data_IF_757777685621
#
_entry.id   IF_757777685621
#
_cell.length_a   1.000
_cell.length_b   1.000
_cell.length_c   1.000
_cell.angle_alpha   90.00
_cell.angle_beta   90.00
_cell.angle_gamma   90.00
#
_symmetry.space_group_name_H-M   'P 1'
#
loop_
_entity.id
_entity.type
_entity.pdbx_description
1 polymer ?
#
# COMPACT_ATOMS: atom_id res chain seq x y z
N UNK A 1 8.30 4.39 11.03
CA UNK A 1 8.60 4.37 10.45
C UNK A 1 7.34 4.64 9.33
N UNK A 2 7.21 5.62 7.98
CA UNK A 2 6.97 6.15 6.87
C UNK A 2 7.23 5.75 5.89
N UNK A 3 6.68 5.10 4.32
CA UNK A 3 7.43 5.14 3.15
C UNK A 3 6.19 5.59 2.31
N UNK A 4 6.32 6.59 1.81
CA UNK A 4 5.53 6.94 0.27
C UNK A 4 6.06 7.15 -0.66
N UNK A 5 5.28 7.16 -1.99
CA UNK A 5 5.42 6.99 -3.27
C UNK A 5 4.79 8.38 -3.56
N UNK A 6 5.38 8.60 -5.17
CA UNK A 6 5.39 9.91 -5.57
C UNK A 6 4.19 9.59 -6.97
N UNK A 7 3.48 7.77 -6.94
CA UNK A 7 2.65 7.79 -7.84
C UNK A 7 1.52 8.32 -8.17
N UNK A 8 1.24 9.43 -9.99
CA UNK A 8 -0.25 9.92 -9.68
C UNK A 8 -1.18 9.02 -9.89
N UNK A 9 -1.01 7.66 -9.83
CA UNK A 9 -1.84 6.60 -9.95
C UNK A 9 -2.04 6.22 -9.10
N UNK A 10 -1.92 6.30 -7.89
CA UNK A 10 -1.64 5.16 -6.79
C UNK A 10 -2.75 4.47 -6.42
N UNK A 11 -4.60 4.76 -6.91
CA UNK A 11 -5.45 4.12 -6.87
C UNK A 11 -5.49 2.58 -7.39
N UNK A 12 -4.24 1.98 -7.78
CA UNK A 12 -3.92 0.37 -8.19
C UNK A 12 -3.52 -0.14 -6.92
N UNK A 13 -2.81 0.48 -6.26
CA UNK A 13 -2.50 0.19 -5.10
C UNK A 13 -0.82 -0.70 -5.10
N UNK A 14 -0.40 -1.10 -6.68
CA UNK A 14 0.43 -1.56 -6.65
C UNK A 14 2.15 -1.15 -6.37
N UNK A 15 2.34 0.65 -6.18
CA UNK A 15 3.35 1.09 -5.95
C UNK A 15 3.49 1.20 -4.51
N UNK A 16 2.70 1.12 -3.74
CA UNK A 16 1.75 0.83 -2.19
C UNK A 16 2.74 -0.73 -1.96
N UNK A 17 2.41 -1.38 -3.17
CA UNK A 17 2.78 -3.29 -2.95
C UNK A 17 4.52 -2.97 -3.02
N UNK A 18 4.96 -2.73 -3.92
CA UNK A 18 5.98 -2.25 -3.88
C UNK A 18 7.18 -1.59 -3.16
N UNK A 19 6.33 -0.60 -2.89
CA UNK A 19 6.76 0.46 -1.18
C UNK A 19 7.09 -0.97 0.05
N UNK A 20 6.64 -1.51 0.16
CA UNK A 20 6.50 -2.40 1.11
C UNK A 20 7.54 -3.85 1.03
N UNK A 21 8.19 -4.00 -0.38
CA UNK A 21 8.89 -5.05 -0.87
C UNK A 21 9.72 -4.20 -0.64
N UNK A 22 10.31 -2.91 -1.18
CA UNK A 22 11.61 -2.12 -0.69
C UNK A 22 12.17 -2.36 1.10
N UNK A 23 10.90 -2.24 2.01
CA UNK A 23 11.15 -1.94 3.02
C UNK A 23 11.52 -3.66 3.32
N UNK A 24 11.47 -4.47 2.80
CA UNK A 24 11.34 -5.88 3.27
C UNK A 24 12.78 -5.80 2.83
N UNK A 25 13.60 -5.73 1.70
CA UNK A 25 14.45 -5.46 0.93
C UNK A 25 15.81 -4.78 1.87
N UNK A 26 15.62 -3.40 2.32
CA UNK A 26 16.39 -2.48 3.48
C UNK A 26 16.24 -3.31 4.52
N UNK A 27 15.32 -4.08 5.00
CA UNK A 27 15.54 -4.77 6.39
C UNK A 27 16.28 -5.91 6.09
N UNK A 28 16.81 -6.43 5.05
CA UNK A 28 17.55 -8.06 4.75
C UNK A 28 18.97 -7.11 4.44
N UNK A 29 19.36 -5.97 3.89
CA UNK A 29 20.62 -5.47 3.38
C UNK A 29 21.29 -5.36 4.94
N UNK A 30 22.64 -5.98 4.76
CA UNK A 30 23.48 -5.73 6.01
C UNK A 30 23.70 -3.91 6.34
N UNK A 31 23.59 -3.28 4.61
CA UNK A 31 24.44 -1.97 4.80
C UNK A 31 23.23 -0.83 5.06
N UNK A 32 22.11 -1.51 4.91
CA UNK A 32 21.36 -0.32 5.25
C UNK A 32 20.52 -0.05 6.70
N UNK A 33 20.76 1.19 7.14
CA UNK A 33 20.04 1.72 8.04
C UNK A 33 18.98 1.13 8.99
N UNK A 34 18.43 0.46 7.96
CA UNK A 34 17.16 -0.39 8.48
C UNK A 34 17.23 -2.24 8.77
N UNK A 35 18.53 -2.86 8.47
CA UNK A 35 18.73 -4.10 8.82
C UNK A 35 18.75 -4.39 10.06
N UNK A 36 17.47 -5.44 9.90
CA UNK A 36 16.87 -6.17 11.07
C UNK A 36 15.96 -4.80 12.13
N UNK A 37 15.34 -4.00 11.32
CA UNK A 37 14.49 -3.16 12.50
C UNK A 37 12.89 -2.70 12.21
N UNK A 38 13.00 -4.12 11.19
CA UNK A 38 11.34 -3.62 10.46
C UNK A 38 10.98 -5.14 10.72
N UNK A 39 9.56 -5.02 11.23
CA UNK A 39 8.62 -6.09 11.23
C UNK A 39 7.71 -5.67 9.74
N UNK A 40 8.46 -6.41 8.52
CA UNK A 40 7.30 -5.90 7.42
C UNK A 40 6.38 -7.08 7.31
N UNK A 41 5.94 -7.74 8.29
CA UNK A 41 5.12 -8.93 8.44
C UNK A 41 3.71 -8.51 9.18
N UNK A 42 3.97 -7.24 9.52
CA UNK A 42 2.90 -6.39 10.28
C UNK A 42 2.86 -5.07 9.96
N UNK A 43 2.75 -4.93 8.91
CA UNK A 43 2.40 -3.31 8.25
C UNK A 43 0.90 -2.77 8.51
N UNK A 44 1.17 -1.38 8.08
CA UNK A 44 -0.35 -1.04 7.82
C UNK A 44 -0.04 0.11 6.98
N UNK A 45 -1.26 0.02 6.09
CA UNK A 45 -1.43 1.05 5.29
C UNK A 45 -2.33 2.10 5.23
N UNK A 46 -1.92 3.26 4.91
CA UNK A 46 -3.04 4.32 4.75
C UNK A 46 -3.01 5.32 3.48
N UNK A 47 -4.11 5.29 2.98
CA UNK A 47 -4.82 6.69 1.84
C UNK A 47 -5.94 7.88 1.99
N UNK A 48 -5.55 8.68 1.01
CA UNK A 48 -6.26 9.41 1.35
C UNK A 48 -7.54 9.79 -0.49
N UNK A 49 -8.37 10.08 -0.38
CA UNK A 49 -9.52 10.29 -1.59
C UNK A 49 -8.86 9.11 -2.20
N UNK A 50 -8.58 9.27 -3.55
CA UNK A 50 -7.99 8.09 -4.73
C UNK A 50 -6.82 7.02 -4.23
N UNK A 51 -5.94 7.69 -3.21
CA UNK A 51 -5.06 6.70 -2.54
C UNK A 51 -5.51 5.79 -1.29
N UNK A 52 -7.30 6.32 -0.76
CA UNK A 52 -8.00 5.26 -0.14
C UNK A 52 -8.19 3.87 -0.97
N UNK A 53 -8.07 4.24 -2.04
CA UNK A 53 -8.35 2.70 -2.80
C UNK A 53 -7.66 2.04 -3.33
N UNK A 54 -6.42 2.88 -3.43
CA UNK A 54 -4.81 2.32 -3.42
C UNK A 54 -4.31 1.61 -2.40
N UNK A 55 -4.81 1.91 -0.86
CA UNK A 55 -4.53 1.33 0.23
C UNK A 55 -5.28 0.10 0.57
N UNK A 56 -6.60 0.22 -0.33
CA UNK A 56 -7.57 -1.30 -0.20
C UNK A 56 -6.67 -2.50 -0.91
N UNK A 57 -6.82 -1.77 -2.29
CA UNK A 57 -6.30 -2.63 -3.32
C UNK A 57 -4.57 -3.38 -3.01
N UNK A 58 -3.83 -2.53 -2.85
CA UNK A 58 -2.62 -3.00 -1.65
C UNK A 58 -3.22 -3.96 -0.96
N UNK A 59 -4.21 -4.03 0.13
CA UNK A 59 -4.61 -4.78 0.94
C UNK A 59 -5.07 -5.70 0.75
N UNK A 60 -5.66 -6.26 -0.29
CA UNK A 60 -6.42 -7.39 -1.09
C UNK A 60 -5.94 -7.99 -2.23
N UNK A 61 -5.38 -7.49 -2.84
CA UNK A 61 -5.42 -7.98 -4.46
C UNK A 61 -3.69 -8.35 -4.72
N UNK A 62 -2.40 -8.38 -4.15
CA UNK A 62 -1.21 -8.39 -4.30
C UNK A 62 -0.75 -10.10 -3.50
N UNK A 63 0.26 -10.31 -3.82
CA UNK A 63 0.45 -11.44 -3.35
C UNK A 63 1.40 -10.98 -1.89
N UNK A 64 1.93 -9.96 -1.79
CA UNK A 64 2.10 -9.45 -0.37
C UNK A 64 1.10 -8.53 0.73
N UNK A 65 -0.09 -8.88 0.22
CA UNK A 65 -1.16 -8.08 0.91
C UNK A 65 -1.40 -8.97 2.52
N UNK A 66 -1.45 -9.56 2.80
CA UNK A 66 -1.59 -10.33 3.63
C UNK A 66 -0.48 -9.77 4.65
N UNK A 67 0.52 -9.55 4.40
CA UNK A 67 1.47 -8.58 5.42
C UNK A 67 1.04 -7.17 6.01
N UNK A 68 -0.21 -6.61 5.43
CA UNK A 68 -0.86 -5.45 5.71
C UNK A 68 -1.79 -5.78 6.52
N UNK A 69 -1.87 -5.31 8.16
CA UNK A 69 -2.24 -5.99 9.04
C UNK A 69 -3.60 -4.60 9.79
N UNK A 70 -3.67 -3.40 8.90
CA UNK A 70 -4.06 -2.47 9.49
C UNK A 70 -4.23 -1.21 7.89
N UNK A 71 -5.54 -1.35 7.92
CA UNK A 71 -5.90 -0.10 6.83
C UNK A 71 -6.67 0.55 7.63
N UNK A 72 -5.75 2.32 6.92
CA UNK A 72 -6.60 3.41 7.57
C UNK A 72 -7.18 4.36 6.19
N UNK A 73 -8.24 4.62 5.67
CA UNK A 73 -8.65 5.79 5.04
C UNK A 73 -9.21 7.11 5.55
N UNK A 74 -8.74 7.75 4.70
CA UNK A 74 -9.00 9.19 4.77
C UNK A 74 -9.85 9.82 3.72
N UNK A 75 -11.12 9.91 3.50
CA UNK A 75 -12.06 10.91 2.86
C UNK A 75 -12.02 9.86 1.51
N UNK A 76 -12.13 8.42 1.61
CA UNK A 76 -12.02 7.81 0.32
C UNK A 76 -12.38 8.07 -0.49
N UNK A 77 -12.48 7.64 -1.82
CA UNK A 77 -13.41 7.48 -3.64
C UNK A 77 -14.42 7.22 -2.96
N UNK A 78 -15.62 7.34 -2.90
CA UNK A 78 -16.84 6.23 -2.88
C UNK A 78 -16.65 5.06 -4.07
N UNK A 79 -17.23 4.14 -3.59
CA UNK A 79 -16.57 2.59 -4.10
C UNK A 79 -17.27 2.73 -6.14
N UNK A 80 -18.42 3.09 -5.66
CA UNK A 80 -19.47 3.48 -7.07
C UNK A 80 -18.74 4.39 -8.43
N UNK A 81 -18.05 5.26 -7.08
CA UNK A 81 -17.27 6.08 -8.00
C UNK A 81 -16.05 5.58 -8.70
N UNK A 82 -15.62 5.10 -8.04
CA UNK A 82 -14.53 4.40 -8.33
C UNK A 82 -14.13 3.10 -9.78
N UNK A 83 -15.59 2.67 -9.59
CA UNK A 83 -15.71 1.66 -9.88
C UNK A 83 -15.99 2.50 -11.91
N UNK A 84 -16.93 3.57 -11.67
CA UNK A 84 -17.24 3.86 -13.13
C UNK A 84 -15.72 4.62 -13.83
N UNK A 85 -15.26 5.07 -12.83
CA UNK A 85 -13.82 5.80 -13.24
C UNK A 85 -12.81 4.64 -13.54
N UNK A 86 -13.07 3.26 -13.04
CA UNK A 86 -11.95 1.97 -13.49
C UNK A 86 -10.81 2.09 -12.16
N UNK A 87 -11.03 2.60 -11.07
CA UNK A 87 -10.10 2.56 -10.08
C UNK A 87 -9.41 1.29 -9.70
N UNK A 88 -9.82 0.30 -10.38
CA UNK A 88 -9.49 -1.06 -9.92
C UNK A 88 -10.47 -1.99 -8.65
N UNK A 89 -11.01 -1.15 -8.01
CA UNK A 89 -12.19 -1.56 -7.34
C UNK A 89 -13.42 -2.94 -7.97
N UNK A 90 -13.15 -4.76 -7.96
CA UNK A 90 -13.83 -4.99 -8.46
C UNK A 90 -15.35 -5.54 -7.49
N UNK A 91 -16.26 -6.04 -8.29
CA UNK A 91 -17.87 -6.13 -7.17
C UNK A 91 -17.14 -7.94 -6.57
#
# INVERSE_FOLDING_TARGET
>A
MVIANDDPNSWDGSSSSQSLAKLDELNRDKNSLFYNKLDTNRAGIMGHSQGGVGAINAATNFANSKQFKAVYTASTTKHALAQRIKMGLSN
#
